data_IF_548986930740
#
_entry.id   IF_548986930740
#
_cell.length_a   1.000
_cell.length_b   1.000
_cell.length_c   1.000
_cell.angle_alpha   90.00
_cell.angle_beta   90.00
_cell.angle_gamma   90.00
#
_symmetry.space_group_name_H-M   'P 1'
#
loop_
_entity.id
_entity.type
_entity.pdbx_description
1 polymer ?
#
# COMPACT_ATOMS: atom_id res chain seq x y z
N UNK A 1 0.45 4.79 -40.97
CA UNK A 1 -0.90 3.90 -40.28
C UNK A 1 -0.75 4.13 -38.80
N UNK A 2 -0.14 2.99 -37.93
CA UNK A 2 -0.32 2.99 -36.51
C UNK A 2 0.84 4.12 -36.34
N UNK A 3 2.14 4.25 -36.65
CA UNK A 3 2.62 5.27 -35.99
C UNK A 3 1.82 6.59 -36.42
N UNK A 4 1.60 6.82 -36.85
CA UNK A 4 0.53 8.36 -37.50
C UNK A 4 -0.51 8.20 -36.03
N UNK A 5 -1.44 7.26 -35.87
CA UNK A 5 -2.56 7.24 -35.22
C UNK A 5 -1.10 7.71 -33.55
N UNK A 6 -0.40 6.96 -33.56
CA UNK A 6 0.13 7.26 -32.32
C UNK A 6 1.07 8.42 -31.93
N UNK A 7 1.24 9.04 -32.73
CA UNK A 7 1.63 10.65 -33.07
C UNK A 7 0.95 11.54 -32.78
N UNK A 8 -0.35 11.18 -33.10
CA UNK A 8 -1.47 11.98 -33.15
C UNK A 8 -2.10 12.01 -31.61
N UNK A 9 -2.10 10.96 -31.11
CA UNK A 9 -2.81 10.61 -29.69
C UNK A 9 -1.63 10.80 -28.51
N UNK A 10 -0.27 10.80 -28.77
CA UNK A 10 0.52 10.75 -27.56
C UNK A 10 1.45 12.13 -27.48
N UNK A 11 1.03 12.92 -28.33
CA UNK A 11 2.14 14.30 -28.62
C UNK A 11 3.38 14.33 -28.26
N UNK A 12 3.91 13.29 -29.20
CA UNK A 12 5.53 12.71 -28.48
C UNK A 12 5.99 13.39 -29.90
N UNK A 13 7.50 13.83 -29.27
CA UNK A 13 8.54 14.34 -29.59
C UNK A 13 9.17 13.15 -30.80
N UNK A 14 10.16 13.59 -31.60
CA UNK A 14 11.18 13.15 -32.43
C UNK A 14 11.63 11.68 -31.84
N UNK A 15 12.00 12.80 -30.13
CA UNK A 15 13.24 11.51 -29.38
C UNK A 15 12.52 10.50 -29.28
N UNK A 16 11.07 10.90 -28.31
CA UNK A 16 10.68 10.06 -27.35
C UNK A 16 9.69 9.15 -28.86
N UNK A 17 9.56 9.16 -29.53
CA UNK A 17 9.25 8.53 -30.82
C UNK A 17 10.05 7.11 -31.40
N UNK A 18 11.14 8.26 -31.23
CA UNK A 18 11.98 6.92 -31.77
C UNK A 18 12.45 5.69 -30.58
N UNK A 19 12.55 6.46 -29.23
CA UNK A 19 13.12 5.56 -28.11
C UNK A 19 11.59 4.54 -28.03
N UNK A 20 10.51 4.84 -28.46
CA UNK A 20 8.89 4.07 -28.34
C UNK A 20 8.80 3.13 -29.28
N UNK A 21 9.41 3.13 -30.32
CA UNK A 21 10.12 2.44 -31.99
C UNK A 21 10.53 1.68 -31.35
N UNK A 22 11.59 1.45 -30.36
CA UNK A 22 12.81 1.20 -30.62
C UNK A 22 12.48 -0.28 -29.71
N UNK A 23 11.57 0.43 -27.95
CA UNK A 23 10.96 -0.45 -27.08
C UNK A 23 9.68 -1.51 -27.70
N UNK A 24 8.99 -0.93 -28.73
CA UNK A 24 7.82 -2.05 -29.33
C UNK A 24 8.57 -2.77 -30.28
N UNK A 25 9.29 -2.49 -30.71
CA UNK A 25 10.42 -3.52 -31.33
C UNK A 25 10.54 -5.03 -30.13
N UNK A 26 10.76 -5.27 -29.36
CA UNK A 26 11.21 -5.87 -28.14
C UNK A 26 9.51 -6.38 -27.62
N UNK A 27 8.84 -5.69 -27.49
CA UNK A 27 7.53 -6.43 -26.41
C UNK A 27 6.09 -6.55 -27.96
N UNK A 28 5.28 -7.86 -27.61
CA UNK A 28 4.52 -8.22 -28.29
C UNK A 28 3.25 -7.11 -28.12
N UNK A 29 2.45 -7.03 -28.98
CA UNK A 29 1.50 -6.14 -29.10
C UNK A 29 0.44 -6.35 -28.12
N UNK A 30 0.63 -7.62 -27.92
CA UNK A 30 -0.36 -8.40 -26.89
C UNK A 30 -0.17 -7.69 -25.66
N UNK A 31 1.10 -7.85 -25.20
CA UNK A 31 1.44 -7.16 -23.80
C UNK A 31 1.19 -5.55 -23.76
N UNK A 32 1.15 -4.98 -25.32
CA UNK A 32 1.13 -3.45 -24.90
C UNK A 32 -0.75 -3.34 -24.53
N UNK A 33 -0.87 -4.41 -25.68
CA UNK A 33 -2.57 -3.66 -24.99
C UNK A 33 -3.09 -4.75 -23.65
N UNK A 34 -2.33 -5.32 -22.76
CA UNK A 34 -2.53 -5.82 -21.36
C UNK A 34 -2.45 -4.46 -20.75
N UNK A 35 -1.01 -4.07 -21.04
CA UNK A 35 -0.76 -2.55 -20.29
C UNK A 35 -1.00 -1.73 -20.38
N UNK A 36 -1.87 -1.33 -21.30
CA UNK A 36 -2.79 -0.08 -21.78
C UNK A 36 -4.50 -0.43 -20.65
N UNK A 37 -4.93 -1.89 -20.86
CA UNK A 37 -5.88 -2.00 -19.90
C UNK A 37 -5.39 -2.11 -18.13
N UNK A 38 -4.61 -2.32 -18.15
CA UNK A 38 -4.56 -2.05 -16.54
C UNK A 38 -4.35 -0.38 -16.27
N UNK A 39 -3.46 0.11 -17.06
CA UNK A 39 -3.50 1.51 -17.01
C UNK A 39 -4.94 2.48 -16.73
N UNK A 40 -5.74 1.62 -17.76
CA UNK A 40 -6.99 2.43 -17.64
C UNK A 40 -7.78 1.69 -16.74
N UNK A 41 -7.68 0.89 -16.47
CA UNK A 41 -8.54 0.37 -14.44
C UNK A 41 -7.70 1.60 -13.69
N UNK A 42 -6.54 1.16 -13.84
CA UNK A 42 -6.00 2.08 -12.74
C UNK A 42 -7.01 3.66 -12.78
N UNK A 43 -7.11 4.50 -13.83
CA UNK A 43 -7.31 5.35 -13.99
C UNK A 43 -8.79 5.53 -13.36
N UNK A 44 -9.53 4.71 -13.95
CA UNK A 44 -10.73 4.19 -13.73
C UNK A 44 -11.14 4.37 -12.06
N UNK A 45 -10.36 3.82 -11.48
CA UNK A 45 -10.05 3.25 -9.96
C UNK A 45 -9.68 4.82 -9.25
N UNK A 46 -8.88 5.43 -9.79
CA UNK A 46 -8.79 6.99 -9.52
C UNK A 46 -9.38 7.82 -9.63
N UNK A 47 -10.34 8.12 -10.31
CA UNK A 47 -11.43 8.82 -11.16
C UNK A 47 -12.44 8.42 -9.84
N UNK A 48 -12.81 7.71 -9.45
CA UNK A 48 -13.66 6.93 -8.59
C UNK A 48 -13.68 7.45 -6.96
N UNK A 49 -12.45 6.54 -6.75
CA UNK A 49 -11.70 7.58 -5.54
C UNK A 49 -11.47 9.12 -5.61
N UNK A 50 -11.64 9.72 -6.22
CA UNK A 50 -11.99 11.61 -6.44
C UNK A 50 -13.06 11.74 -6.45
N UNK A 51 -14.00 11.26 -7.21
CA UNK A 51 -15.45 11.58 -7.31
C UNK A 51 -16.44 11.20 -5.15
N UNK A 52 -15.66 9.76 -4.96
CA UNK A 52 -16.60 9.32 -3.99
C UNK A 52 -15.70 10.47 -3.04
N UNK A 53 -14.34 11.18 -2.89
CA UNK A 53 -13.80 11.88 -1.87
C UNK A 53 -14.01 13.37 -2.02
N UNK A 54 -14.33 14.03 -3.31
CA UNK A 54 -15.06 15.05 -3.55
C UNK A 54 -17.01 15.72 -3.80
N UNK A 55 -17.67 14.58 -4.64
CA UNK A 55 -18.63 14.77 -5.53
C UNK A 55 -19.58 14.57 -4.21
N UNK A 56 -19.33 13.18 -4.10
CA UNK A 56 -20.86 12.60 -3.34
C UNK A 56 -19.85 12.06 -1.72
N UNK A 57 -18.85 12.87 -0.99
CA UNK A 57 -18.25 13.36 0.24
C UNK A 57 -19.25 12.38 1.31
N UNK A 58 -20.50 13.31 1.10
CA UNK A 58 -21.43 13.48 2.41
C UNK A 58 -22.08 12.10 2.34
N UNK A 59 -22.31 11.06 1.50
CA UNK A 59 -22.94 9.68 1.37
C UNK A 59 -21.98 8.33 1.43
N UNK A 60 -20.94 8.78 0.86
CA UNK A 60 -19.83 8.03 1.37
C UNK A 60 -18.95 7.63 2.68
N UNK A 61 -19.26 6.48 2.51
CA UNK A 61 -19.00 5.27 3.55
C UNK A 61 -17.28 5.50 3.87
N UNK A 62 -16.93 5.20 5.60
CA UNK A 62 -15.61 4.82 5.22
C UNK A 62 -15.48 3.31 4.79
N UNK A 63 -16.28 2.03 5.46
CA UNK A 63 -16.32 0.82 4.92
C UNK A 63 -17.90 0.68 4.67
N UNK A 64 -18.23 0.32 3.46
CA UNK A 64 -17.25 -0.69 2.58
C UNK A 64 -16.73 0.27 1.57
N UNK A 65 -17.07 1.96 1.28
CA UNK A 65 -16.72 2.41 -0.03
C UNK A 65 -15.39 2.63 -0.16
N UNK A 66 -14.84 3.11 0.96
CA UNK A 66 -13.56 3.75 0.83
C UNK A 66 -12.53 2.30 0.74
N UNK A 67 -12.63 1.79 1.93
CA UNK A 67 -11.77 0.67 2.19
C UNK A 67 -11.96 -0.28 1.59
N UNK A 68 -12.97 -0.76 0.93
CA UNK A 68 -12.92 -1.81 0.12
C UNK A 68 -12.39 -1.78 -1.24
N UNK A 69 -12.27 -0.23 -1.87
CA UNK A 69 -11.62 0.00 -3.33
C UNK A 69 -10.26 0.30 -2.84
N UNK A 70 -9.82 0.55 -1.76
CA UNK A 70 -8.65 0.86 -1.38
C UNK A 70 -7.83 -0.61 -1.27
N UNK A 71 -8.66 -1.51 -0.53
CA UNK A 71 -8.02 -2.98 -0.29
C UNK A 71 -7.93 -3.38 -1.31
N UNK A 72 -8.81 -3.60 -2.57
CA UNK A 72 -8.88 -4.22 -3.64
C UNK A 72 -7.62 -3.73 -4.44
N UNK A 73 -7.32 -2.05 -4.31
CA UNK A 73 -6.38 -1.58 -4.97
C UNK A 73 -5.35 -1.30 -4.30
N UNK A 74 -4.40 -1.96 -3.71
CA UNK A 74 -2.97 -1.59 -3.47
C UNK A 74 -1.94 -1.12 -4.29
N UNK A 75 -2.35 -1.25 -4.85
CA UNK A 75 -1.26 -1.19 -5.66
C UNK A 75 -1.12 0.73 -5.69
N UNK A 76 -2.37 1.34 -5.26
CA UNK A 76 -2.37 2.71 -4.67
C UNK A 76 -1.28 3.16 -3.45
N UNK A 77 -0.47 2.49 -3.53
CA UNK A 77 0.64 2.93 -2.26
C UNK A 77 2.23 2.44 -2.83
N UNK A 78 1.93 1.39 -4.34
CA UNK A 78 3.00 1.03 -5.10
C UNK A 78 2.61 -0.08 -5.77
N UNK A 79 3.82 -0.46 -6.53
CA UNK A 79 3.66 -1.95 -6.77
C UNK A 79 4.63 -2.78 -5.81
N UNK A 80 3.60 -3.95 -5.59
CA UNK A 80 4.29 -5.26 -4.94
C UNK A 80 3.97 -4.97 -3.26
N UNK A 81 2.72 -3.93 -2.70
CA UNK A 81 1.94 -4.40 -1.26
C UNK A 81 0.98 -5.59 -1.48
N UNK A 82 0.81 -6.11 -0.66
CA UNK A 82 -0.07 -7.06 -0.23
C UNK A 82 -0.88 -7.13 1.50
N UNK A 83 -2.11 -7.14 1.29
CA UNK A 83 -2.88 -6.88 2.56
C UNK A 83 -2.61 -7.83 3.29
N UNK A 84 -2.00 -7.66 4.67
CA UNK A 84 -1.59 -8.46 6.00
C UNK A 84 -3.26 -8.23 7.18
N UNK A 85 -3.51 -7.69 6.72
CA UNK A 85 -4.41 -7.34 7.98
C UNK A 85 -5.08 -6.31 7.30
N UNK A 86 -6.74 -6.41 8.01
CA UNK A 86 -7.68 -5.08 7.48
C UNK A 86 -8.88 -5.29 9.46
N UNK A 87 -9.85 -4.30 9.01
CA UNK A 87 -10.40 -3.98 10.22
C UNK A 87 -10.51 -4.34 11.17
N UNK A 88 -10.81 -5.69 11.34
CA UNK A 88 -10.95 -6.72 11.93
C UNK A 88 -9.81 -7.49 13.06
N UNK A 89 -8.52 -7.29 12.12
CA UNK A 89 -7.01 -7.78 12.52
C UNK A 89 -6.49 -6.96 14.15
N UNK A 90 -6.24 -7.62 15.11
CA UNK A 90 -5.51 -7.08 15.65
C UNK A 90 -4.03 -6.40 15.47
N UNK A 91 -3.29 -5.96 16.43
CA UNK A 91 -1.72 -5.61 16.22
C UNK A 91 -1.06 -6.62 16.21
N UNK A 92 -1.58 -7.95 17.00
CA UNK A 92 -0.73 -9.12 17.32
C UNK A 92 -0.68 -9.80 16.61
N UNK A 93 -2.29 -10.13 15.64
CA UNK A 93 -3.18 -10.85 14.23
C UNK A 93 -1.58 -10.44 13.49
N UNK A 94 -1.46 -9.11 13.44
CA UNK A 94 -0.62 -8.45 11.86
C UNK A 94 0.64 -9.07 12.29
N UNK A 95 1.63 -8.79 13.31
CA UNK A 95 2.48 -8.85 13.45
C UNK A 95 2.92 -10.47 13.41
N UNK A 96 2.07 -11.11 13.40
CA UNK A 96 2.54 -12.89 13.34
C UNK A 96 2.28 -13.13 11.97
N UNK A 97 1.20 -12.55 11.13
CA UNK A 97 1.18 -12.80 9.48
C UNK A 97 2.39 -12.07 8.94
N UNK A 98 2.79 -10.99 9.64
CA UNK A 98 3.77 -10.21 8.86
C UNK A 98 5.45 -11.27 9.17
N UNK A 99 5.61 -12.00 10.16
CA UNK A 99 6.99 -12.80 10.89
C UNK A 99 6.71 -13.79 10.17
N UNK A 100 5.70 -14.17 9.78
CA UNK A 100 5.20 -15.58 8.85
C UNK A 100 5.72 -15.19 6.93
N UNK A 101 5.14 -14.14 7.05
CA UNK A 101 5.29 -13.50 5.42
C UNK A 101 6.87 -13.72 5.12
N UNK A 102 7.61 -12.83 6.21
CA UNK A 102 8.89 -12.26 6.14
C UNK A 102 9.89 -14.14 5.96
N UNK A 103 9.48 -14.90 7.12
CA UNK A 103 9.93 -16.07 6.59
C UNK A 103 9.74 -17.08 5.78
N UNK A 104 9.28 -16.81 5.03
CA UNK A 104 8.78 -17.49 4.02
C UNK A 104 9.55 -17.04 3.05
N UNK A 105 9.64 -16.05 2.90
CA UNK A 105 11.15 -14.90 1.64
C UNK A 105 12.53 -15.37 2.41
N UNK A 106 13.13 -15.14 3.11
CA UNK A 106 14.02 -15.40 3.33
C UNK A 106 14.26 -16.53 4.78
N UNK A 107 15.64 -17.62 4.66
CA UNK A 107 15.84 -18.16 6.05
C UNK A 107 15.97 -16.85 7.22
N UNK A 108 14.97 -15.90 7.54
CA UNK A 108 15.69 -14.97 8.69
C UNK A 108 14.91 -15.91 10.33
N UNK A 109 16.10 -16.24 10.61
CA UNK A 109 15.98 -16.53 11.97
C UNK A 109 15.24 -15.26 12.56
N UNK A 110 14.45 -14.86 12.58
CA UNK A 110 13.97 -14.17 13.93
C UNK A 110 14.26 -14.97 15.01
N UNK A 111 14.86 -14.83 16.42
CA UNK A 111 15.28 -15.65 17.13
C UNK A 111 13.23 -16.03 17.94
N UNK A 112 13.65 -17.12 18.16
CA UNK A 112 12.44 -17.78 18.95
C UNK A 112 11.64 -16.70 20.33
N UNK A 113 10.80 -15.82 19.52
CA UNK A 113 10.00 -15.27 20.43
C UNK A 113 8.59 -16.03 20.01
N UNK A 114 8.51 -16.88 21.37
CA UNK A 114 7.29 -17.41 22.16
C UNK A 114 6.16 -16.61 21.62
N UNK A 115 5.34 -17.31 20.21
CA UNK A 115 4.44 -16.73 20.01
C UNK A 115 3.28 -16.76 20.41
N UNK A 116 3.20 -17.53 21.93
CA UNK A 116 2.14 -17.82 22.47
C UNK A 116 2.17 -17.09 23.41
N UNK A 117 3.12 -16.19 23.84
CA UNK A 117 2.84 -15.09 25.49
C UNK A 117 1.88 -13.83 24.73
N UNK A 118 0.59 -13.66 25.69
CA UNK A 118 0.08 -12.60 25.64
C UNK A 118 0.38 -11.47 25.68
N UNK A 119 0.35 -10.70 24.40
CA UNK A 119 1.05 -9.30 24.43
C UNK A 119 0.21 -8.42 25.62
N UNK A 120 0.80 -8.13 26.64
CA UNK A 120 0.99 -7.34 27.59
C UNK A 120 0.72 -5.20 27.31
N UNK A 121 1.36 -5.29 25.99
CA UNK A 121 1.28 -4.17 25.65
C UNK A 121 0.15 -3.23 25.42
N UNK A 122 -0.12 -2.13 26.26
CA UNK A 122 -1.25 -1.12 26.14
C UNK A 122 -1.53 -0.92 24.69
N UNK A 123 -3.13 -1.20 23.71
CA UNK A 123 -3.34 -0.52 22.75
C UNK A 123 -2.91 -2.12 21.74
N UNK A 124 -2.04 -2.77 21.98
CA UNK A 124 -1.97 -4.03 20.97
C UNK A 124 -3.51 -4.51 20.52
N UNK A 125 -4.54 -4.06 21.09
CA UNK A 125 -5.50 -4.68 20.44
C UNK A 125 -6.53 -3.43 19.34
N UNK A 126 -5.82 -2.39 19.37
CA UNK A 126 -5.93 -1.43 18.18
C UNK A 126 -5.73 -2.17 16.66
N UNK A 127 -7.04 -1.73 16.19
CA UNK A 127 -7.30 -2.31 14.65
C UNK A 127 -6.88 -1.08 13.83
N UNK A 128 -6.08 -1.23 12.71
CA UNK A 128 -5.92 -0.09 11.84
C UNK A 128 -6.51 -0.78 10.81
N UNK A 129 -7.20 -0.01 9.60
CA UNK A 129 -8.15 -0.19 8.55
C UNK A 129 -7.34 -1.60 7.61
N UNK A 130 -6.07 -0.52 7.49
CA UNK A 130 -5.21 -1.88 6.62
C UNK A 130 -3.81 -1.88 7.12
N UNK A 131 -3.56 -2.92 6.99
CA UNK A 131 -2.36 -3.28 6.93
C UNK A 131 -1.15 -3.74 5.99
N UNK A 132 -0.54 -3.16 4.94
CA UNK A 132 -0.05 -3.48 3.42
C UNK A 132 1.35 -3.89 3.90
N UNK A 133 2.07 -4.93 3.25
CA UNK A 133 3.70 -5.27 3.37
C UNK A 133 4.16 -5.42 1.77
N UNK A 134 5.04 -5.12 2.01
CA UNK A 134 5.51 -5.59 0.83
C UNK A 134 6.05 -6.99 0.61
N UNK A 135 5.98 -7.80 -0.43
CA UNK A 135 6.52 -8.74 -0.65
C UNK A 135 8.01 -8.90 -1.31
N UNK A 136 8.89 -8.08 -1.69
CA UNK A 136 9.96 -7.81 -2.17
C UNK A 136 10.58 -6.99 -1.24
N UNK A 137 11.76 -7.32 -0.42
CA UNK A 137 12.17 -6.43 0.13
C UNK A 137 13.04 -5.89 -0.54
N UNK A 138 13.26 -4.30 -0.08
CA UNK A 138 13.94 -3.05 -0.81
C UNK A 138 15.56 -3.91 -0.07
N UNK A 139 16.54 -2.64 -0.90
CA UNK A 139 17.57 -2.88 -0.54
C UNK A 139 17.92 -1.55 -0.40
N UNK A 140 18.87 -0.93 0.83
CA UNK A 140 19.08 0.42 1.54
C UNK A 140 20.23 0.73 0.84
N UNK A 141 21.09 2.21 1.17
CA UNK A 141 22.26 2.33 0.29
C UNK A 141 23.47 1.50 0.58
N UNK A 142 23.14 0.73 1.77
CA UNK A 142 24.10 -0.45 2.21
C UNK A 142 24.11 -1.66 1.74
N UNK A 143 23.23 -2.30 0.92
CA UNK A 143 22.45 -3.39 0.38
C UNK A 143 21.76 -3.89 1.38
N UNK A 144 21.46 -3.55 2.82
CA UNK A 144 20.63 -4.22 3.49
C UNK A 144 19.44 -3.87 3.05
N UNK A 145 18.87 -5.25 3.14
CA UNK A 145 17.13 -5.75 3.10
C UNK A 145 16.47 -5.13 3.94
N UNK A 146 15.30 -4.16 3.78
CA UNK A 146 14.06 -3.35 4.20
C UNK A 146 12.60 -3.72 3.88
N UNK A 147 12.29 -4.23 4.28
CA UNK A 147 11.02 -4.64 4.33
C UNK A 147 9.98 -3.38 4.80
N UNK A 148 9.54 -3.25 3.43
CA UNK A 148 8.47 -1.84 3.59
C UNK A 148 7.02 -2.32 3.95
N UNK A 149 6.14 -1.82 5.44
CA UNK A 149 4.93 -1.92 5.95
C UNK A 149 4.40 -0.80 5.87
N UNK A 150 3.62 -0.63 5.53
CA UNK A 150 2.33 0.34 5.44
C UNK A 150 0.93 0.34 6.26
N UNK A 151 0.86 1.13 7.52
CA UNK A 151 -0.48 1.20 8.19
C UNK A 151 -1.25 2.26 7.76
N UNK A 152 -2.25 2.13 7.32
CA UNK A 152 -3.48 2.84 6.64
C UNK A 152 -4.79 3.02 7.46
N UNK A 153 -4.89 4.52 8.31
CA UNK A 153 -5.91 4.76 8.85
C UNK A 153 -6.80 5.56 7.75
N UNK A 154 -8.18 4.76 7.35
CA UNK A 154 -9.20 5.60 6.30
C UNK A 154 -10.05 6.48 7.28
N UNK A 155 -10.39 8.13 6.90
CA UNK A 155 -11.75 8.66 7.58
C UNK A 155 -12.60 9.02 6.19
N UNK A 156 -13.83 8.65 6.77
CA UNK A 156 -14.94 9.21 5.98
C UNK A 156 -14.92 10.19 5.23
N UNK A 157 -15.25 10.89 4.27
CA UNK A 157 -15.08 12.29 3.57
C UNK A 157 -15.82 13.41 4.19
N UNK A 158 -17.13 12.92 4.84
CA UNK A 158 -17.80 13.54 5.68
C UNK A 158 -17.01 14.47 6.64
N UNK A 159 -15.90 13.90 7.25
CA UNK A 159 -15.28 13.93 8.77
C UNK A 159 -13.98 14.85 7.96
N UNK A 160 -13.91 16.76 8.26
CA UNK A 160 -13.01 16.88 7.95
C UNK A 160 -11.72 16.36 9.08
N UNK A 161 -10.17 16.14 8.35
CA UNK A 161 -8.98 16.11 9.32
C UNK A 161 -8.76 16.64 10.54
N UNK A 162 -8.53 16.19 11.53
CA UNK A 162 -7.92 16.68 12.62
C UNK A 162 -7.29 16.58 13.38
N UNK A 163 -7.03 17.49 14.31
CA UNK A 163 -5.44 16.86 14.96
C UNK A 163 -5.50 15.38 16.12
N UNK A 164 -7.17 14.66 16.43
CA UNK A 164 -7.57 13.59 17.37
C UNK A 164 -7.12 12.50 15.89
N UNK A 165 -7.35 12.36 14.66
CA UNK A 165 -6.85 11.43 13.54
C UNK A 165 -5.85 11.54 13.38
N UNK A 166 -4.49 12.55 14.20
CA UNK A 166 -3.13 11.84 13.84
C UNK A 166 -2.66 11.81 15.28
N UNK A 167 -3.47 11.89 16.50
CA UNK A 167 -3.11 11.22 17.25
C UNK A 167 -3.43 9.66 17.34
N UNK A 168 -4.18 9.48 15.95
CA UNK A 168 -4.48 8.30 16.58
C UNK A 168 -3.74 7.42 15.61
N UNK A 169 -2.89 8.18 14.59
CA UNK A 169 -1.69 7.59 13.92
C UNK A 169 -0.48 7.22 15.05
N UNK A 170 -0.46 8.27 15.29
CA UNK A 170 0.65 8.48 16.20
C UNK A 170 0.74 7.35 17.59
N UNK A 171 -0.24 6.40 17.91
CA UNK A 171 -0.65 5.67 18.44
C UNK A 171 -0.72 4.49 17.75
N UNK A 172 -0.42 4.59 16.46
CA UNK A 172 0.13 3.45 15.96
C UNK A 172 1.30 3.31 16.17
N UNK A 173 1.98 4.66 15.78
CA UNK A 173 3.42 4.43 15.71
C UNK A 173 3.59 4.22 17.01
N UNK A 174 3.14 4.57 18.41
CA UNK A 174 3.61 4.43 19.53
C UNK A 174 4.18 2.79 19.91
N UNK A 175 2.39 1.86 19.03
CA UNK A 175 3.06 0.61 19.36
C UNK A 175 3.50 -0.05 19.21
N UNK A 176 3.85 0.00 17.71
CA UNK A 176 4.48 -0.47 16.63
C UNK A 176 6.28 -0.52 17.03
N UNK A 177 6.96 0.82 17.98
CA UNK A 177 7.97 0.84 18.73
C UNK A 177 8.18 0.20 19.68
N UNK A 178 7.15 -0.41 20.27
CA UNK A 178 6.65 -0.81 21.65
C UNK A 178 6.52 -2.50 21.21
N UNK A 179 6.54 -2.69 20.01
CA UNK A 179 5.97 -4.36 20.00
C UNK A 179 7.17 -4.99 19.84
N UNK A 180 7.48 -6.26 20.71
CA UNK A 180 8.79 -7.31 20.97
C UNK A 180 9.00 -7.37 18.94
N UNK A 181 7.65 -7.90 18.30
CA UNK A 181 7.76 -8.21 17.05
C UNK A 181 8.38 -7.38 16.11
N UNK A 182 7.64 -6.24 16.00
CA UNK A 182 8.36 -5.00 14.91
C UNK A 182 9.77 -4.23 15.76
N UNK A 183 10.13 -4.02 17.01
CA UNK A 183 11.09 -3.14 17.61
C UNK A 183 12.47 -4.03 17.46
N UNK A 184 12.32 -5.21 17.25
CA UNK A 184 13.15 -5.97 17.21
C UNK A 184 14.17 -6.03 16.12
N UNK A 185 13.83 -5.50 14.84
CA UNK A 185 13.89 -5.87 13.84
C UNK A 185 14.40 -3.87 13.02
N UNK A 186 15.77 -3.97 12.61
CA UNK A 186 16.39 -2.89 11.85
C UNK A 186 15.90 -3.36 10.43
N UNK A 187 15.31 -3.78 9.88
CA UNK A 187 14.75 -4.77 8.68
C UNK A 187 13.19 -4.13 8.12
N UNK A 188 13.08 -3.73 9.19
CA UNK A 188 10.86 -3.01 9.02
C UNK A 188 11.35 -1.55 9.04
N UNK A 189 10.41 -1.00 8.14
CA UNK A 189 10.26 0.32 7.63
C UNK A 189 8.67 0.38 7.49
N UNK A 190 8.21 1.17 8.76
CA UNK A 190 7.01 1.46 8.44
C UNK A 190 6.58 2.92 8.04
N UNK A 191 5.59 3.21 7.19
CA UNK A 191 4.99 4.13 6.68
C UNK A 191 3.68 4.68 7.39
N UNK A 192 2.98 5.04 7.91
CA UNK A 192 1.82 5.36 8.05
C UNK A 192 0.67 6.73 7.62
N UNK A 193 -0.16 5.95 6.68
CA UNK A 193 -0.63 7.01 5.89
C UNK A 193 -2.46 6.76 6.94
N UNK A 194 -2.41 8.64 6.79
CA UNK A 194 -3.88 8.89 6.95
C UNK A 194 -4.80 9.16 6.05
N UNK A 195 -6.01 8.81 5.44
CA UNK A 195 -6.72 9.02 4.15
C UNK A 195 -7.73 9.76 4.69
N UNK A 196 -8.02 10.75 4.38
CA UNK A 196 -9.41 11.47 4.58
C UNK A 196 -9.34 12.98 3.46
N UNK A 197 -10.26 13.85 4.03
CA UNK A 197 -10.70 14.93 3.23
C UNK A 197 -10.39 16.20 4.65
N UNK A 198 -9.29 17.34 4.02
CA UNK A 198 -9.37 17.94 4.15
C UNK A 198 -9.47 19.22 4.67
#
# INVERSE_FOLDING_TARGET
AIFEVLNSVLELDDVSTKLFAKQLKSVSLQSIVSAIEVLRRRHEVAEKLRTLMNDHYLETLETPDLQGIIEANTWLFGSSYETLGAEEDTFTKIAKSLRDAVKGIDDITLDDLDADEPTTIEGASKQPDLFLARKVPHHDSMGRKIYRCIVVEIKRPSLALNYKHLQQLDGYAQLIKKHPEFASSDAMHFELILIGRK
#
